data_IF_098025895574
#
_entry.id   IF_098025895574
#
_cell.length_a   1.000
_cell.length_b   1.000
_cell.length_c   1.000
_cell.angle_alpha   90.00
_cell.angle_beta   90.00
_cell.angle_gamma   90.00
#
_symmetry.space_group_name_H-M   'P 1'
#
loop_
_entity.id
_entity.type
_entity.pdbx_description
1 polymer ?
#
# COMPACT_ATOMS: atom_id res chain seq x y z
N UNK A 1 -6.74 25.57 1.93
CA UNK A 1 -5.49 25.02 2.36
C UNK A 1 -4.81 25.53 3.77
N UNK A 2 -4.32 24.65 4.07
CA UNK A 2 -4.05 24.17 5.30
C UNK A 2 -2.33 24.50 5.63
N UNK A 3 -2.13 25.75 5.60
CA UNK A 3 -0.61 26.30 5.46
C UNK A 3 0.09 25.93 6.48
N UNK A 4 -0.81 25.53 7.39
CA UNK A 4 0.47 25.40 8.91
C UNK A 4 0.50 23.72 9.01
N UNK A 5 -0.48 22.71 8.58
CA UNK A 5 -0.15 21.45 7.81
C UNK A 5 1.17 21.98 6.95
N UNK A 6 1.33 22.45 5.61
CA UNK A 6 2.19 22.35 4.81
C UNK A 6 3.79 22.85 5.33
N UNK A 7 3.41 23.78 6.23
CA UNK A 7 4.37 24.48 6.84
C UNK A 7 5.35 23.48 7.82
N UNK A 8 4.68 22.44 8.72
CA UNK A 8 5.52 21.31 9.21
C UNK A 8 5.74 20.41 9.06
N UNK A 9 5.38 20.05 7.80
CA UNK A 9 5.49 18.56 6.98
C UNK A 9 6.47 18.60 5.72
N UNK A 10 7.67 19.30 5.24
CA UNK A 10 8.33 19.11 4.29
C UNK A 10 8.24 18.34 3.12
N UNK A 11 7.87 17.17 3.72
CA UNK A 11 7.72 16.28 2.57
C UNK A 11 6.48 15.91 1.87
N UNK A 12 5.25 16.66 2.61
CA UNK A 12 4.07 16.49 2.05
C UNK A 12 3.75 17.38 1.18
N UNK A 13 3.22 16.58 0.12
CA UNK A 13 2.64 17.13 -1.39
C UNK A 13 1.03 17.58 -1.13
N UNK A 14 0.12 16.56 -0.67
CA UNK A 14 -0.75 16.97 -0.73
C UNK A 14 -1.90 15.47 0.25
N UNK A 15 -2.21 16.11 1.15
CA UNK A 15 -3.15 14.78 2.15
C UNK A 15 -4.76 14.53 2.12
N UNK A 16 -5.78 13.65 2.16
CA UNK A 16 -6.69 14.12 2.39
C UNK A 16 -7.35 12.80 3.23
N UNK A 17 -8.67 13.28 4.14
CA UNK A 17 -8.99 12.34 4.56
C UNK A 17 -10.93 12.81 4.46
N UNK A 18 -11.71 11.79 5.05
CA UNK A 18 -13.36 12.32 5.39
C UNK A 18 -13.20 12.76 6.80
N UNK A 19 -14.50 13.22 6.49
CA UNK A 19 -15.02 14.37 7.78
C UNK A 19 -16.38 14.27 7.91
N UNK A 20 -17.08 13.24 6.84
CA UNK A 20 -18.28 12.95 7.49
C UNK A 20 -18.87 11.88 6.82
N UNK A 21 -19.19 10.70 7.60
CA UNK A 21 -19.64 9.81 6.66
C UNK A 21 -21.17 9.25 7.24
N UNK A 22 -21.91 8.35 6.17
CA UNK A 22 -23.21 7.79 6.67
C UNK A 22 -23.06 6.36 6.98
N UNK A 23 -23.76 6.11 8.67
CA UNK A 23 -23.77 4.91 8.91
C UNK A 23 -22.04 4.76 9.17
N UNK A 24 -21.22 4.81 9.85
CA UNK A 24 -19.76 4.71 9.62
C UNK A 24 -19.06 4.13 8.94
N UNK A 25 -19.58 3.86 7.63
CA UNK A 25 -19.26 3.23 6.30
C UNK A 25 -18.73 3.97 4.89
N UNK A 26 -19.58 5.21 4.61
CA UNK A 26 -19.77 5.82 3.12
C UNK A 26 -19.52 7.69 3.63
N UNK A 27 -17.86 7.55 3.07
CA UNK A 27 -17.66 9.41 3.08
C UNK A 27 -19.09 10.26 2.53
N UNK A 28 -19.48 11.00 2.97
CA UNK A 28 -20.44 12.33 1.99
C UNK A 28 -19.49 13.27 1.84
N UNK A 29 -18.69 13.96 3.10
CA UNK A 29 -17.32 14.97 2.84
C UNK A 29 -15.55 14.38 3.02
N UNK A 30 -15.36 15.52 2.47
CA UNK A 30 -14.09 15.14 2.48
C UNK A 30 -13.25 16.51 2.46
N UNK A 31 -12.19 16.40 3.14
CA UNK A 31 -11.24 17.59 3.50
C UNK A 31 -9.84 16.90 2.25
N UNK A 32 -9.34 18.02 1.65
CA UNK A 32 -8.11 17.43 0.93
C UNK A 32 -7.28 18.74 1.03
N UNK A 33 -6.18 18.54 1.18
CA UNK A 33 -4.83 19.50 1.53
C UNK A 33 -3.87 19.52 0.39
N UNK A 34 -3.70 20.38 -0.17
CA UNK A 34 -2.57 20.53 -1.54
C UNK A 34 -1.70 21.56 -0.66
N UNK A 35 -0.11 21.48 -1.13
CA UNK A 35 1.10 21.73 -0.88
C UNK A 35 1.88 22.63 -1.91
N UNK A 36 0.76 23.34 -2.26
CA UNK A 36 0.99 23.93 -3.75
C UNK A 36 2.94 24.52 -4.02
N UNK A 37 3.50 25.03 -2.85
CA UNK A 37 4.77 25.42 -2.56
C UNK A 37 5.68 24.48 -2.27
N UNK A 38 5.35 23.16 -2.24
CA UNK A 38 6.20 22.27 -2.07
C UNK A 38 7.68 22.13 -3.69
N UNK A 39 8.48 22.08 -3.22
CA UNK A 39 9.45 22.21 -4.35
C UNK A 39 9.43 20.75 -5.14
N UNK A 40 9.28 19.70 -3.87
CA UNK A 40 8.91 18.47 -4.84
C UNK A 40 8.10 18.17 -6.12
N UNK A 41 7.11 19.32 -5.88
CA UNK A 41 6.27 18.99 -7.71
C UNK A 41 7.36 19.52 -8.63
N UNK A 42 8.20 19.83 -8.49
CA UNK A 42 8.98 20.30 -10.11
C UNK A 42 10.25 19.16 -10.04
N UNK A 43 10.34 18.27 -9.24
CA UNK A 43 10.72 16.97 -9.15
C UNK A 43 10.18 15.55 -9.64
N UNK A 44 8.31 15.83 -9.59
CA UNK A 44 7.88 14.60 -9.80
C UNK A 44 6.70 14.93 -10.96
N UNK A 45 7.02 14.23 -11.80
CA UNK A 45 6.33 14.21 -13.12
C UNK A 45 4.70 13.51 -12.87
N UNK A 46 3.85 13.28 -11.80
CA UNK A 46 3.19 12.86 -11.44
C UNK A 46 2.24 13.39 -10.54
N UNK A 47 1.60 14.77 -10.51
CA UNK A 47 0.85 15.24 -9.76
C UNK A 47 -0.40 14.61 -9.83
N UNK A 48 -0.78 14.45 -10.76
CA UNK A 48 -2.22 13.28 -11.45
C UNK A 48 -2.29 12.30 -10.39
N UNK A 49 -1.29 11.74 -9.69
CA UNK A 49 -1.22 10.28 -9.39
C UNK A 49 -1.76 10.73 -8.01
N UNK A 50 -0.61 11.75 -7.17
CA UNK A 50 -1.04 12.04 -6.03
C UNK A 50 -2.71 12.22 -5.61
N UNK A 51 -3.24 13.12 -6.78
CA UNK A 51 -4.06 13.55 -6.46
C UNK A 51 -5.13 12.11 -6.40
N UNK A 52 -5.04 11.73 -7.41
CA UNK A 52 -6.06 10.28 -7.31
C UNK A 52 -5.97 9.77 -6.13
N UNK A 53 -4.19 9.66 -5.46
CA UNK A 53 -4.28 8.80 -4.22
C UNK A 53 -5.11 9.30 -3.47
N UNK A 54 -4.90 10.93 -2.88
CA UNK A 54 -5.61 11.89 -2.10
C UNK A 54 -7.17 11.59 -2.00
N UNK A 55 -7.45 10.93 -3.71
CA UNK A 55 -8.79 10.83 -3.72
C UNK A 55 -9.55 9.96 -2.94
N UNK A 56 -8.56 8.93 -3.40
CA UNK A 56 -8.88 7.37 -2.82
C UNK A 56 -8.91 7.68 -1.20
N UNK A 57 -8.28 8.09 -0.55
CA UNK A 57 -8.48 8.96 1.12
C UNK A 57 -9.24 9.12 1.32
N UNK A 58 -9.91 10.32 0.54
CA UNK A 58 -11.23 10.72 0.72
C UNK A 58 -12.06 10.03 0.40
N UNK A 59 -12.16 9.17 -0.23
CA UNK A 59 -13.14 8.41 -0.19
C UNK A 59 -13.26 7.05 0.70
N UNK A 60 -12.61 7.26 1.37
CA UNK A 60 -12.24 6.18 2.73
C UNK A 60 -11.21 5.12 2.59
N UNK A 61 -10.47 4.92 1.75
CA UNK A 61 -9.73 3.87 1.35
C UNK A 61 -8.05 3.91 2.09
N UNK A 62 -8.43 2.84 3.20
CA UNK A 62 -7.42 2.94 3.99
C UNK A 62 -7.38 3.65 5.63
N UNK A 63 -8.93 4.04 5.43
CA UNK A 63 -9.15 5.05 6.57
C UNK A 63 -10.39 4.28 7.07
N UNK A 64 -11.84 3.80 6.69
CA UNK A 64 -12.85 3.22 6.63
C UNK A 64 -12.61 1.25 6.39
N UNK A 65 -12.20 1.05 7.50
CA UNK A 65 -12.77 -0.44 7.62
C UNK A 65 -13.55 -1.12 8.10
N UNK A 66 -14.51 -1.53 7.31
CA UNK A 66 -16.19 -2.57 7.53
C UNK A 66 -14.91 -3.20 8.81
N UNK A 67 -16.32 -3.76 9.82
CA UNK A 67 -15.63 -4.51 10.78
C UNK A 67 -15.61 -5.69 10.48
N UNK A 68 -16.35 -6.72 9.50
CA UNK A 68 -16.25 -7.79 9.09
C UNK A 68 -14.85 -8.04 8.43
N UNK A 69 -14.16 -6.65 7.68
CA UNK A 69 -13.24 -7.26 6.80
C UNK A 69 -11.63 -6.92 7.27
N UNK A 70 -11.96 -6.80 8.87
CA UNK A 70 -10.60 -6.67 9.86
C UNK A 70 -9.91 -8.26 9.82
N UNK A 71 -9.27 -8.33 8.73
CA UNK A 71 -7.91 -9.94 9.09
C UNK A 71 -7.32 -9.38 9.60
N UNK A 72 -7.15 -9.83 10.89
CA UNK A 72 -6.30 -9.71 11.88
C UNK A 72 -4.84 -10.81 11.20
N UNK A 73 -4.01 -10.04 10.26
CA UNK A 73 -3.29 -10.35 10.15
C UNK A 73 -1.58 -10.17 11.12
N UNK A 74 -1.61 -11.56 11.92
CA UNK A 74 -0.38 -11.29 12.65
C UNK A 74 0.89 -10.61 12.41
N UNK A 75 1.08 -9.61 13.48
CA UNK A 75 2.64 -8.40 13.00
C UNK A 75 3.84 -9.69 13.03
N UNK A 76 4.55 -9.78 11.77
CA UNK A 76 5.42 -10.38 12.01
C UNK A 76 6.98 -9.83 12.23
N UNK A 77 7.90 -10.50 13.20
CA UNK A 77 9.13 -9.97 13.61
C UNK A 77 9.89 -11.05 13.13
N UNK A 78 11.31 -10.54 12.58
CA UNK A 78 12.24 -11.06 11.72
C UNK A 78 13.21 -10.84 11.48
N UNK A 79 14.36 -11.12 12.02
CA UNK A 79 15.79 -10.63 11.40
C UNK A 79 15.91 -10.30 10.02
N UNK A 80 16.18 -8.88 9.67
CA UNK A 80 16.56 -7.90 8.39
C UNK A 80 17.53 -8.35 8.20
N UNK A 81 18.66 -9.10 7.62
CA UNK A 81 19.74 -9.01 6.90
C UNK A 81 20.40 -8.32 6.22
N UNK A 82 21.26 -7.62 6.37
CA UNK A 82 22.40 -6.75 5.41
C UNK A 82 23.56 -7.13 5.67
N UNK A 83 24.31 -8.03 4.38
CA UNK A 83 25.66 -8.71 4.61
C UNK A 83 25.93 -9.30 6.31
N UNK A 84 26.68 -9.44 6.36
CA UNK A 84 27.05 -10.04 7.63
C UNK A 84 26.47 -9.98 8.99
N UNK A 85 25.52 -8.55 8.67
CA UNK A 85 25.05 -8.37 10.09
C UNK A 85 23.36 -8.29 10.17
N UNK A 86 22.60 -7.99 11.31
CA UNK A 86 20.86 -7.91 10.65
C UNK A 86 20.22 -7.05 12.21
N UNK A 87 19.08 -6.75 11.36
CA UNK A 87 18.26 -5.88 12.58
C UNK A 87 16.87 -6.72 12.97
N UNK A 88 16.43 -7.21 14.36
CA UNK A 88 15.11 -7.32 14.20
C UNK A 88 13.95 -6.14 13.75
N UNK A 89 13.32 -6.55 12.81
CA UNK A 89 12.24 -5.53 12.50
C UNK A 89 10.70 -6.66 12.58
N UNK A 90 9.94 -5.80 12.95
CA UNK A 90 8.63 -5.72 13.26
C UNK A 90 7.94 -5.70 11.54
N UNK A 91 7.05 -6.18 11.03
CA UNK A 91 6.55 -6.16 9.60
C UNK A 91 4.81 -5.90 10.08
N UNK A 92 4.25 -5.09 9.94
CA UNK A 92 2.53 -4.88 10.00
C UNK A 92 1.72 -5.27 8.50
N UNK A 93 0.82 -5.75 8.58
CA UNK A 93 -0.13 -5.95 7.34
C UNK A 93 -1.48 -5.38 7.41
N UNK A 94 -1.79 -5.02 6.14
CA UNK A 94 -3.23 -3.94 5.94
C UNK A 94 -4.22 -4.86 6.30
N UNK A 95 -5.25 -3.91 7.19
CA UNK A 95 -6.22 -4.79 8.23
C UNK A 95 -7.53 -5.52 6.41
N UNK A 96 -6.95 -4.74 5.68
CA UNK A 96 -8.05 -5.27 4.38
C UNK A 96 -7.28 -5.87 3.44
N UNK A 97 -6.76 -7.31 3.33
CA UNK A 97 -6.24 -7.82 2.61
C UNK A 97 -6.88 -8.86 1.80
N UNK A 98 -7.96 -9.54 2.57
CA UNK A 98 -8.47 -11.30 1.47
C UNK A 98 -8.34 -11.26 0.06
N UNK A 99 -8.75 -10.14 -0.49
CA UNK A 99 -8.53 -10.15 -1.93
C UNK A 99 -7.29 -10.21 -2.60
N UNK A 100 -6.43 -8.77 -2.40
CA UNK A 100 -4.91 -8.36 -2.18
C UNK A 100 -4.46 -9.70 -2.38
N UNK A 101 -4.16 -10.41 -1.26
CA UNK A 101 -3.44 -11.27 -0.43
C UNK A 101 -3.52 -12.41 -1.64
N UNK A 102 -4.53 -12.61 -2.01
CA UNK A 102 -4.86 -14.15 -3.54
C UNK A 102 -4.19 -14.05 -4.63
N UNK A 103 -4.11 -11.90 -5.31
CA UNK A 103 -3.47 -11.83 -5.65
C UNK A 103 -2.17 -11.60 -5.47
N UNK A 104 -1.86 -11.09 -4.71
CA UNK A 104 -0.12 -11.31 -4.32
C UNK A 104 0.28 -12.72 -4.47
N UNK A 105 -0.50 -14.09 -3.96
CA UNK A 105 -0.06 -15.18 -3.82
C UNK A 105 0.31 -15.30 -5.03
N UNK A 106 -0.77 -14.96 -6.02
CA UNK A 106 -0.52 -15.27 -7.61
C UNK A 106 0.81 -14.57 -8.34
N UNK A 107 0.47 -13.44 -7.83
CA UNK A 107 1.81 -12.63 -8.51
C UNK A 107 3.23 -12.90 -8.26
N UNK A 108 3.58 -12.89 -7.13
CA UNK A 108 4.64 -13.51 -6.70
C UNK A 108 4.61 -15.04 -6.64
N UNK A 109 3.86 -15.74 -6.67
CA UNK A 109 4.47 -17.07 -6.90
C UNK A 109 4.91 -17.39 -5.52
N UNK A 110 4.14 -17.20 -4.45
CA UNK A 110 4.41 -17.58 -3.28
C UNK A 110 2.88 -18.08 -2.53
N UNK A 111 2.59 -19.00 -2.38
CA UNK A 111 1.55 -19.32 -1.65
C UNK A 111 1.05 -19.58 -0.06
N UNK A 112 2.50 -19.07 0.64
CA UNK A 112 2.50 -18.99 1.68
C UNK A 112 2.58 -17.69 2.70
N UNK A 113 2.57 -16.46 2.01
CA UNK A 113 2.43 -14.85 1.82
C UNK A 113 1.11 -15.00 3.01
N UNK A 114 1.79 -14.51 3.88
CA UNK A 114 0.71 -14.28 5.23
C UNK A 114 0.01 -12.95 5.23
N UNK A 115 0.15 -12.19 4.45
CA UNK A 115 -0.26 -10.84 4.29
C UNK A 115 0.50 -9.52 3.47
N UNK A 116 -0.66 -8.22 2.91
CA UNK A 116 -0.14 -7.63 2.25
C UNK A 116 0.64 -6.53 3.25
N UNK A 117 1.98 -6.10 3.16
CA UNK A 117 2.48 -5.14 4.21
C UNK A 117 2.38 -3.90 4.23
N UNK A 118 2.28 -3.33 5.30
CA UNK A 118 1.83 -1.80 5.65
C UNK A 118 3.35 -1.29 5.77
N UNK A 119 3.27 0.13 5.71
CA UNK A 119 4.42 0.93 5.58
C UNK A 119 4.72 1.35 7.03
N UNK A 120 3.61 1.29 7.72
CA UNK A 120 3.63 1.10 9.34
C UNK A 120 2.38 0.75 10.29
N UNK A 121 2.75 0.91 11.25
CA UNK A 121 1.80 0.64 12.63
C UNK A 121 -0.24 0.95 12.36
N UNK A 122 0.19 2.05 11.31
CA UNK A 122 -1.40 2.58 10.77
C UNK A 122 -1.94 1.98 9.99
N UNK A 123 -1.75 1.12 9.27
CA UNK A 123 -1.89 0.39 8.19
C UNK A 123 -2.45 1.11 6.75
N UNK A 124 -2.78 2.24 6.60
CA UNK A 124 -3.16 3.21 5.67
C UNK A 124 -1.99 3.07 4.30
N UNK A 125 -1.16 3.12 4.34
CA UNK A 125 -0.17 2.69 2.99
C UNK A 125 0.41 1.51 3.51
N UNK A 126 0.13 1.04 2.28
CA UNK A 126 1.66 0.15 0.95
C UNK A 126 2.60 0.41 1.34
N UNK A 127 3.97 -0.55 2.14
CA UNK A 127 5.09 -0.40 2.32
C UNK A 127 5.36 -0.08 1.17
N UNK A 128 6.97 0.73 1.27
CA UNK A 128 7.21 1.20 -0.30
C UNK A 128 7.73 0.19 -1.42
N UNK A 129 7.90 -0.89 -1.10
CA UNK A 129 8.08 -1.84 -1.95
C UNK A 129 6.88 -1.98 -2.48
N UNK A 130 5.86 -2.25 -2.03
CA UNK A 130 4.40 -2.08 -2.70
C UNK A 130 3.60 -0.74 -2.97
N UNK A 131 4.44 0.02 -2.60
CA UNK A 131 4.02 1.41 -3.57
C UNK A 131 4.05 1.68 -4.80
N UNK A 132 4.99 0.93 -5.36
CA UNK A 132 4.65 0.97 -6.80
C UNK A 132 3.48 0.00 -7.38
N UNK A 133 2.69 -1.11 -6.37
CA UNK A 133 1.90 -1.57 -6.65
C UNK A 133 0.26 -0.47 -6.71
N UNK A 134 0.24 0.69 -6.82
CA UNK A 134 -0.79 1.74 -6.97
C UNK A 134 -1.97 0.74 -7.38
N UNK A 135 -1.88 -0.13 -8.40
CA UNK A 135 -2.69 -1.24 -9.05
C UNK A 135 -3.48 -2.32 -8.45
N UNK A 136 -2.72 -2.80 -7.17
CA UNK A 136 -3.10 -4.30 -6.84
C UNK A 136 -4.24 -4.24 -5.49
N UNK A 137 -4.44 -2.94 -5.23
CA UNK A 137 -5.82 -2.83 -3.81
C UNK A 137 -6.81 -2.54 -4.68
N UNK A 138 -6.77 -2.35 -5.96
CA UNK A 138 -8.06 -1.74 -6.71
C UNK A 138 -9.47 -3.00 -6.35
N UNK A 139 -9.40 -4.14 -5.35
CA UNK A 139 -10.30 -5.45 -5.36
C UNK A 139 -10.65 -5.79 -4.19
N UNK A 140 -10.35 -5.21 -2.66
CA UNK A 140 -11.41 -4.84 -2.21
C UNK A 140 -13.18 -4.14 -1.80
N UNK A 141 -13.27 -4.22 -3.25
CA UNK A 141 -14.56 -3.71 -4.02
C UNK A 141 -16.04 -4.03 -3.79
N UNK A 142 -15.84 -5.38 -3.55
CA UNK A 142 -17.24 -5.75 -3.42
C UNK A 142 -17.87 -5.59 -2.10
N UNK A 143 -17.08 -4.84 -1.41
CA UNK A 143 -17.75 -4.36 0.45
C UNK A 143 -17.53 -2.33 0.31
N UNK A 144 -17.15 -2.02 -0.59
CA UNK A 144 -16.61 -0.44 -0.62
C UNK A 144 -17.88 -0.15 -1.48
N UNK A 145 -18.56 0.85 -0.57
CA UNK A 145 -19.37 1.83 -1.31
C UNK A 145 -19.46 2.41 -2.78
N UNK A 146 -18.10 2.57 -3.16
CA UNK A 146 -17.79 3.10 -4.58
C UNK A 146 -17.51 1.76 -5.24
N UNK A 147 -17.84 1.24 -6.55
CA UNK A 147 -17.64 0.29 -7.77
C UNK A 147 -16.47 1.02 -8.38
N UNK A 148 -15.60 -0.31 -8.65
CA UNK A 148 -14.63 0.04 -9.46
C UNK A 148 -14.35 -1.46 -10.98
N UNK A 149 -14.19 -1.00 -11.85
CA UNK A 149 -13.66 -1.51 -12.84
C UNK A 149 -13.11 -3.11 -12.60
N UNK A 150 -13.54 -4.09 -12.47
CA UNK A 150 -12.72 -4.80 -11.75
C UNK A 150 -11.79 -5.63 -13.18
N UNK A 151 -12.02 -5.65 -14.37
CA UNK A 151 -11.35 -6.29 -15.93
C UNK A 151 -10.34 -5.36 -15.62
N UNK A 152 -10.55 -3.61 -15.60
CA UNK A 152 -9.64 -2.88 -15.96
C UNK A 152 -8.71 -3.30 -14.86
N UNK A 153 -8.83 -3.11 -13.58
CA UNK A 153 -7.91 -3.24 -12.94
C UNK A 153 -7.03 -4.83 -13.23
N UNK A 154 -7.88 -6.29 -13.05
CA UNK A 154 -7.36 -7.40 -13.71
C UNK A 154 -6.01 -6.72 -14.60
N UNK A 155 -6.72 -6.72 -15.87
CA UNK A 155 -5.83 -6.75 -16.73
C UNK A 155 -4.17 -5.71 -16.28
N UNK A 156 -4.51 -4.05 -16.13
CA UNK A 156 -3.56 -3.53 -15.68
C UNK A 156 -2.35 -4.18 -14.71
N UNK A 157 -3.33 -5.02 -13.65
CA UNK A 157 -2.68 -5.74 -12.92
C UNK A 157 -1.54 -7.04 -12.93
N UNK A 158 -2.06 -7.85 -13.98
CA UNK A 158 -1.45 -8.77 -14.70
C UNK A 158 -0.37 -8.07 -15.67
N UNK A 159 -0.61 -7.06 -16.33
CA UNK A 159 0.68 -6.19 -16.99
C UNK A 159 1.85 -6.03 -16.13
N UNK A 160 1.77 -6.15 -14.93
CA UNK A 160 3.08 -5.52 -13.85
C UNK A 160 3.87 -7.03 -13.68
N UNK A 161 5.10 -6.28 -14.23
CA UNK A 161 6.38 -7.25 -14.21
C UNK A 161 7.49 -7.33 -12.97
N UNK A 162 7.23 -6.28 -12.13
CA UNK A 162 7.98 -6.29 -11.36
C UNK A 162 7.93 -7.14 -10.12
N UNK A 163 8.66 -8.28 -9.67
CA UNK A 163 8.54 -9.11 -8.41
C UNK A 163 7.66 -10.56 -8.93
N UNK A 164 7.56 -10.27 -10.58
CA UNK A 164 6.59 -11.57 -11.07
C UNK A 164 7.46 -13.34 -10.82
N UNK A 165 6.44 -13.62 -10.34
CA UNK A 165 7.09 -15.36 -9.60
C UNK A 165 8.50 -15.15 -9.31
N UNK A 166 8.68 -14.20 -8.64
CA UNK A 166 10.25 -14.52 -7.98
C UNK A 166 10.29 -15.11 -6.56
N UNK A 167 9.43 -16.13 -5.76
CA UNK A 167 8.91 -16.36 -5.03
C UNK A 167 9.16 -16.04 -3.81
N UNK A 168 8.96 -16.92 -2.68
CA UNK A 168 8.85 -16.43 -1.45
C UNK A 168 10.15 -15.64 -0.49
N UNK A 169 11.17 -15.87 -1.00
CA UNK A 169 12.30 -15.34 -0.61
C UNK A 169 12.51 -13.83 -1.13
N UNK A 170 11.84 -13.29 -1.82
CA UNK A 170 11.76 -12.16 -2.43
C UNK A 170 10.29 -10.89 -1.47
N UNK A 171 9.58 -11.79 -0.73
CA UNK A 171 8.37 -10.94 -0.17
C UNK A 171 8.43 -11.58 1.56
N UNK A 172 9.33 -12.60 1.83
CA UNK A 172 9.52 -12.80 2.75
C UNK A 172 10.83 -12.53 3.64
N UNK A 173 11.67 -12.32 2.81
CA UNK A 173 13.45 -11.62 3.34
C UNK A 173 13.84 -10.55 3.41
N UNK A 174 15.10 -10.53 3.44
CA UNK A 174 15.71 -9.34 3.04
C UNK A 174 15.85 -9.50 1.55
N UNK A 175 16.25 -7.89 1.02
CA UNK A 175 16.98 -7.68 -0.62
C UNK A 175 18.35 -8.60 -0.24
N UNK A 176 18.98 -8.17 0.38
CA UNK A 176 20.45 -9.41 0.63
C UNK A 176 20.00 -10.77 0.34
N UNK A 177 19.02 -11.14 1.58
CA UNK A 177 18.94 -12.72 1.47
C UNK A 177 18.29 -13.17 -0.25
N UNK A 178 17.85 -11.96 -1.21
CA UNK A 178 16.99 -12.55 -2.45
C UNK A 178 17.87 -12.29 -2.89
N UNK A 179 18.89 -11.43 -3.29
CA UNK A 179 19.98 -11.99 -4.16
C UNK A 179 21.23 -12.67 -3.92
N UNK A 180 21.59 -13.23 -2.44
CA UNK A 180 22.37 -13.79 -1.90
C UNK A 180 21.69 -15.59 -2.08
N UNK A 181 20.41 -15.94 -2.26
CA UNK A 181 20.21 -17.32 -2.87
C UNK A 181 20.31 -17.13 -4.33
N UNK A 182 19.93 -16.38 -5.14
CA UNK A 182 19.96 -16.18 -6.70
C UNK A 182 21.43 -16.66 -6.97
N UNK A 183 22.33 -15.90 -6.44
CA UNK A 183 23.73 -15.60 -6.56
C UNK A 183 24.53 -17.31 -6.44
N UNK A 184 24.08 -17.86 -5.12
CA UNK A 184 23.77 -19.07 -5.17
C UNK A 184 23.57 -20.79 -6.16
N UNK A 185 23.00 -20.21 -6.68
CA UNK A 185 21.79 -21.00 -7.79
C UNK A 185 22.31 -21.20 -9.19
N UNK A 186 23.22 -20.23 -9.50
CA UNK A 186 24.35 -19.79 -10.77
C UNK A 186 24.97 -20.86 -10.37
#
# INVERSE_FOLDING_TARGET
>A
MDRQKCSKDVGLLAAAAPCATTGGKRPISARLIICPHNPLWGKFQSARDVFLHELMHALGFGLIIPKDDRDVGHNRTFIWRYETTGEMITTYFMDFQRIALRYAREHFGCAQLQGIESEDQKKIHLSEYLKMQKKIVYKNICRSWYKTNVSFVIAETKAYWYGHKWGCEFVQGSCFDFIATRSQRR
#
